data_IF_035791479691
#
_entry.id   IF_035791479691
#
_cell.length_a   1.000
_cell.length_b   1.000
_cell.length_c   1.000
_cell.angle_alpha   90.00
_cell.angle_beta   90.00
_cell.angle_gamma   90.00
#
_symmetry.space_group_name_H-M   'P 1'
#
loop_
_entity.id
_entity.type
_entity.pdbx_description
1 polymer ?
#
# COMPACT_ATOMS: atom_id res chain seq x y z
N UNK A 1 49.03 30.35 23.75
CA UNK A 1 49.47 31.37 24.18
C UNK A 1 50.52 32.31 23.46
N UNK A 2 50.22 33.63 22.57
CA UNK A 2 51.04 34.37 22.10
C UNK A 2 51.71 33.92 21.53
N UNK A 3 52.18 34.60 19.94
CA UNK A 3 51.99 35.51 19.01
C UNK A 3 52.09 35.32 18.14
N UNK A 4 51.24 35.40 16.71
CA UNK A 4 51.67 36.29 15.10
C UNK A 4 52.91 36.79 15.05
N UNK A 5 53.58 36.89 13.74
CA UNK A 5 53.71 37.95 12.47
C UNK A 5 53.51 37.55 11.59
N UNK A 6 53.45 38.13 10.19
CA UNK A 6 53.09 38.36 9.01
C UNK A 6 54.40 38.12 8.06
N UNK A 7 53.96 38.10 7.27
CA UNK A 7 54.30 38.75 5.79
C UNK A 7 54.65 37.99 4.59
N UNK A 8 53.50 38.71 3.43
CA UNK A 8 54.22 37.96 1.97
C UNK A 8 54.62 39.83 1.30
N UNK A 9 55.54 38.80 0.22
CA UNK A 9 55.41 40.58 -0.59
C UNK A 9 55.56 39.63 -2.29
N UNK A 10 54.38 40.10 -3.07
CA UNK A 10 54.02 40.46 -4.50
C UNK A 10 55.06 40.34 -5.87
N UNK A 11 54.79 39.76 -6.63
CA UNK A 11 55.02 40.21 -7.99
C UNK A 11 56.32 39.39 -8.68
N UNK A 12 56.16 39.58 -10.04
CA UNK A 12 56.01 39.73 -11.81
C UNK A 12 55.77 38.79 -11.94
N UNK A 13 55.09 38.30 -13.90
CA UNK A 13 55.64 38.55 -15.12
C UNK A 13 54.72 37.78 -15.60
N UNK A 14 53.43 38.47 -16.62
CA UNK A 14 53.55 38.91 -18.19
C UNK A 14 54.35 38.00 -19.32
N UNK A 15 53.11 37.59 -19.79
CA UNK A 15 53.64 37.56 -21.42
C UNK A 15 52.04 37.77 -22.22
N UNK A 16 51.83 38.58 -23.16
CA UNK A 16 51.16 39.12 -24.08
C UNK A 16 50.73 37.69 -25.25
N UNK A 17 50.20 37.79 -26.19
CA UNK A 17 48.77 38.54 -26.86
C UNK A 17 48.15 37.22 -27.75
N UNK A 18 46.82 36.93 -28.28
CA UNK A 18 46.52 38.37 -29.04
C UNK A 18 44.95 38.62 -29.80
N UNK A 19 44.50 39.35 -30.10
CA UNK A 19 42.81 39.39 -30.80
C UNK A 19 43.01 38.75 -31.60
N UNK A 20 41.79 38.46 -32.26
CA UNK A 20 40.84 38.51 -33.34
C UNK A 20 39.23 38.60 -33.24
N UNK A 21 39.24 40.18 -33.31
CA UNK A 21 37.74 40.67 -34.07
C UNK A 21 37.03 40.16 -35.27
N UNK A 22 35.72 39.37 -35.26
CA UNK A 22 34.89 39.63 -36.69
C UNK A 22 33.54 39.79 -36.36
N UNK A 23 33.13 41.03 -37.35
CA UNK A 23 32.24 42.18 -37.37
C UNK A 23 30.83 41.06 -37.80
N UNK A 24 30.08 41.09 -37.37
CA UNK A 24 28.52 41.01 -38.14
C UNK A 24 27.66 41.51 -38.45
N UNK A 25 27.84 42.35 -40.02
CA UNK A 25 26.43 42.61 -40.20
C UNK A 25 25.18 42.30 -40.28
N UNK A 26 23.44 42.98 -40.11
CA UNK A 26 22.54 42.84 -40.47
C UNK A 26 21.91 42.68 -41.47
N UNK A 27 21.39 41.50 -41.55
CA UNK A 27 20.39 41.28 -42.60
C UNK A 27 18.48 40.96 -41.94
N UNK A 28 17.82 41.77 -42.27
CA UNK A 28 16.46 41.85 -41.48
C UNK A 28 15.69 41.37 -42.09
N UNK A 29 14.82 40.16 -42.07
CA UNK A 29 13.60 39.35 -42.71
C UNK A 29 12.43 39.36 -41.75
N UNK A 30 11.54 40.08 -42.15
CA UNK A 30 10.24 40.25 -41.18
C UNK A 30 9.05 39.19 -41.99
N UNK A 31 9.26 38.48 -40.89
CA UNK A 31 7.98 37.41 -40.96
C UNK A 31 6.87 37.52 -40.00
N UNK A 32 5.93 37.71 -40.40
CA UNK A 32 4.25 38.74 -39.94
C UNK A 32 3.91 36.82 -39.12
N UNK A 33 4.75 36.88 -37.56
CA UNK A 33 3.92 36.11 -36.55
C UNK A 33 2.53 36.46 -36.58
N UNK A 34 1.41 35.86 -36.86
CA UNK A 34 0.30 35.79 -36.15
C UNK A 34 0.34 35.75 -34.41
N UNK A 35 0.63 36.76 -33.79
CA UNK A 35 0.45 36.82 -32.25
C UNK A 35 -1.38 36.59 -32.00
N UNK A 36 -1.54 35.36 -31.80
CA UNK A 36 -2.57 35.60 -30.65
C UNK A 36 -2.14 35.76 -29.18
N UNK A 37 -3.06 36.46 -28.77
CA UNK A 37 -2.68 36.89 -27.07
C UNK A 37 -2.34 35.73 -26.49
N UNK A 38 -1.30 35.73 -25.91
CA UNK A 38 -0.76 34.71 -24.54
C UNK A 38 -1.82 34.70 -23.73
N UNK A 39 -2.96 33.85 -23.50
CA UNK A 39 -3.40 33.49 -22.16
C UNK A 39 -2.84 33.95 -21.09
N UNK A 40 -2.98 34.90 -20.29
CA UNK A 40 -2.53 35.09 -18.99
C UNK A 40 -3.01 33.96 -17.84
N UNK A 41 -1.81 33.02 -17.49
CA UNK A 41 -2.05 31.44 -16.84
C UNK A 41 -2.77 32.27 -15.18
N UNK A 42 -3.59 31.81 -15.13
CA UNK A 42 -4.90 32.37 -14.28
C UNK A 42 -3.95 31.78 -12.67
N UNK A 43 -4.31 32.39 -11.56
CA UNK A 43 -3.47 31.88 -10.14
C UNK A 43 -4.72 30.34 -10.12
N UNK A 44 -3.78 29.47 -9.52
CA UNK A 44 -4.93 28.39 -8.84
C UNK A 44 -6.24 28.29 -8.16
N UNK A 45 -7.13 28.92 -8.69
CA UNK A 45 -8.24 28.78 -7.76
C UNK A 45 -9.21 30.13 -8.68
N UNK A 46 -8.90 30.70 -9.84
CA UNK A 46 -9.19 32.14 -10.53
C UNK A 46 -10.19 31.58 -11.86
N UNK A 47 -10.57 30.48 -12.02
CA UNK A 47 -11.28 30.11 -13.51
C UNK A 47 -12.79 30.50 -13.01
N UNK A 48 -13.31 31.40 -14.43
CA UNK A 48 -14.28 31.58 -14.10
C UNK A 48 -15.81 30.42 -14.07
N UNK A 49 -16.88 31.00 -13.62
CA UNK A 49 -17.64 29.99 -13.28
C UNK A 49 -18.05 29.04 -14.34
N UNK A 50 -18.23 27.71 -13.97
CA UNK A 50 -18.30 26.77 -14.81
C UNK A 50 -17.03 26.05 -15.41
N UNK A 51 -16.05 26.70 -15.23
CA UNK A 51 -14.35 25.87 -15.73
C UNK A 51 -13.57 25.95 -14.15
N UNK A 52 -12.55 25.03 -14.74
CA UNK A 52 -11.98 24.29 -14.41
C UNK A 52 -10.23 24.88 -14.83
N UNK A 53 -9.14 25.29 -14.11
CA UNK A 53 -7.88 25.09 -14.21
C UNK A 53 -7.28 23.52 -15.04
N UNK A 54 -6.99 23.59 -16.18
CA UNK A 54 -6.39 22.27 -16.69
C UNK A 54 -5.11 21.16 -16.29
N UNK A 55 -4.55 21.63 -15.44
CA UNK A 55 -3.34 21.54 -14.75
C UNK A 55 -3.73 21.91 -13.11
N UNK A 56 -4.00 21.54 -12.28
CA UNK A 56 -3.84 21.57 -10.79
C UNK A 56 -2.63 22.19 -10.11
N UNK A 57 -1.12 20.98 -10.58
CA UNK A 57 -0.29 21.47 -9.94
C UNK A 57 0.39 23.08 -10.72
N UNK A 58 1.56 23.37 -9.85
CA UNK A 58 1.74 24.47 -9.45
C UNK A 58 2.61 25.10 -10.91
N UNK A 59 3.26 24.39 -11.62
CA UNK A 59 3.64 24.36 -12.55
C UNK A 59 3.15 24.26 -14.03
N UNK A 60 2.55 23.48 -14.06
CA UNK A 60 1.10 22.89 -15.08
C UNK A 60 0.50 24.14 -16.08
N UNK A 61 -0.19 23.85 -16.88
CA UNK A 61 -0.76 24.61 -17.84
C UNK A 61 -2.30 24.87 -17.09
N UNK A 62 -2.11 26.40 -16.57
CA UNK A 62 -3.14 27.06 -15.71
C UNK A 62 -4.79 26.98 -16.90
N UNK A 63 -4.31 27.12 -17.75
CA UNK A 63 -5.94 27.54 -18.81
C UNK A 63 -6.74 27.17 -18.21
N UNK A 64 -7.92 27.68 -17.99
CA UNK A 64 -9.53 27.22 -17.79
C UNK A 64 -10.27 26.69 -18.85
N UNK A 65 -10.96 25.49 -18.51
CA UNK A 65 -11.35 24.73 -19.17
C UNK A 65 -12.66 24.40 -19.11
N UNK A 66 -13.59 23.62 -19.92
CA UNK A 66 -14.87 22.74 -19.26
C UNK A 66 -14.37 21.40 -18.74
N UNK A 67 -14.97 21.33 -17.32
CA UNK A 67 -14.06 20.03 -16.94
C UNK A 67 -14.65 18.88 -17.22
N UNK A 68 -15.18 18.52 -18.56
CA UNK A 68 -15.64 17.38 -19.26
C UNK A 68 -14.05 17.08 -20.13
N UNK A 69 -13.80 18.37 -20.51
CA UNK A 69 -12.66 18.22 -21.81
C UNK A 69 -11.57 17.63 -21.10
N UNK A 70 -10.92 18.01 -19.91
CA UNK A 70 -10.24 16.79 -19.32
C UNK A 70 -9.82 15.48 -19.27
N UNK A 71 -11.26 14.82 -19.44
CA UNK A 71 -11.44 13.51 -20.07
C UNK A 71 -11.02 12.89 -18.23
N UNK A 72 -10.62 11.53 -18.84
CA UNK A 72 -9.90 10.95 -17.39
C UNK A 72 -8.18 11.12 -16.82
N UNK A 73 -8.17 11.47 -16.17
CA UNK A 73 -7.14 11.57 -15.85
C UNK A 73 -6.34 10.67 -15.20
N UNK A 74 -5.39 9.83 -15.02
CA UNK A 74 -4.73 8.84 -14.46
C UNK A 74 -2.93 9.18 -14.25
N UNK A 75 -2.38 8.25 -13.37
CA UNK A 75 -0.93 8.32 -12.97
C UNK A 75 -0.34 6.58 -13.82
N UNK A 76 0.89 6.49 -13.72
CA UNK A 76 0.94 5.20 -14.37
C UNK A 76 1.10 4.10 -13.06
N UNK A 77 0.19 4.10 -11.90
CA UNK A 77 0.03 3.34 -11.20
C UNK A 77 -1.07 1.98 -11.57
N UNK A 78 -1.07 1.02 -11.26
CA UNK A 78 -1.52 0.13 -12.11
C UNK A 78 -2.13 -0.98 -11.00
N UNK A 79 -3.06 -0.79 -10.54
CA UNK A 79 -3.29 -1.91 -9.78
C UNK A 79 -3.15 -3.42 -9.68
N UNK A 80 -3.28 -4.05 -10.82
CA UNK A 80 -2.93 -5.08 -10.78
C UNK A 80 -1.47 -5.67 -11.07
N UNK A 81 -0.57 -4.59 -11.51
CA UNK A 81 1.23 -4.77 -11.57
C UNK A 81 1.88 -3.98 -10.34
N UNK A 82 0.79 -3.18 -9.83
CA UNK A 82 1.64 -2.50 -8.56
C UNK A 82 1.00 -2.45 -7.10
N UNK A 83 0.03 -3.37 -6.97
CA UNK A 83 -0.66 -3.65 -5.93
C UNK A 83 -0.40 -4.90 -5.14
N UNK A 84 -1.08 -5.45 -4.11
CA UNK A 84 -0.12 -6.36 -3.80
C UNK A 84 -1.84 -7.50 -4.26
N UNK A 85 -1.49 -8.93 -4.48
CA UNK A 85 -2.22 -10.00 -5.10
C UNK A 85 -3.17 -10.14 -4.11
N UNK A 86 -3.07 -10.14 -2.69
CA UNK A 86 -3.71 -10.74 -1.88
C UNK A 86 -4.42 -9.81 -0.85
N UNK A 87 -5.47 -9.96 -0.61
CA UNK A 87 -7.16 -9.00 0.21
C UNK A 87 -6.02 -8.86 1.47
N UNK A 88 -6.68 -7.38 1.82
CA UNK A 88 -6.20 -7.00 3.36
C UNK A 88 -6.53 -7.37 4.37
N UNK A 89 -6.65 -8.77 4.87
CA UNK A 89 -7.35 -9.59 6.20
C UNK A 89 -6.84 -10.03 7.16
N UNK A 90 -5.85 -9.08 7.30
CA UNK A 90 -4.89 -9.26 8.28
C UNK A 90 -5.22 -8.96 9.72
N UNK A 91 -4.66 -9.84 10.86
CA UNK A 91 -5.18 -10.16 12.58
C UNK A 91 -4.05 -9.64 12.75
N UNK A 92 -3.82 -8.77 13.69
CA UNK A 92 -2.07 -8.47 14.47
C UNK A 92 -3.14 -8.84 15.94
N UNK A 93 -2.17 -8.96 16.64
CA UNK A 93 -2.17 -8.81 17.97
C UNK A 93 -2.09 -7.35 18.04
N UNK A 94 -3.40 -7.23 19.87
CA UNK A 94 -3.15 -6.22 20.17
C UNK A 94 -2.26 -5.36 20.65
N UNK A 95 -1.99 -4.30 20.65
CA UNK A 95 -0.64 -2.99 20.78
C UNK A 95 -1.12 -2.39 21.59
N UNK A 96 -0.87 -1.93 23.13
CA UNK A 96 -1.66 -0.96 23.84
C UNK A 96 -3.39 -1.07 23.66
N UNK A 97 -3.60 -2.15 23.59
CA UNK A 97 -5.23 -2.70 23.44
C UNK A 97 -5.60 -1.96 22.41
N UNK A 98 -5.28 -1.93 21.30
CA UNK A 98 -5.61 -1.69 20.16
C UNK A 98 -5.67 -2.67 19.00
N UNK A 99 -6.39 -3.53 18.68
CA UNK A 99 -6.54 -4.36 17.80
C UNK A 99 -6.80 -4.38 16.07
N UNK A 100 -6.00 -3.32 15.18
CA UNK A 100 -6.45 -3.32 14.00
C UNK A 100 -6.55 -4.38 13.19
N UNK A 101 -7.39 -4.21 12.85
CA UNK A 101 -8.29 -5.29 11.51
C UNK A 101 -7.95 -4.84 10.18
N UNK A 102 -7.19 -5.72 9.27
CA UNK A 102 -5.98 -5.36 8.28
C UNK A 102 -5.37 -3.98 8.57
N UNK A 103 -4.09 -4.21 7.83
CA UNK A 103 -2.94 -3.28 7.22
C UNK A 103 -3.02 -2.11 5.95
N UNK A 104 -4.38 -1.74 5.62
CA UNK A 104 -4.43 -1.10 4.23
C UNK A 104 -3.52 0.41 3.93
N UNK A 105 -3.45 0.86 5.35
CA UNK A 105 -2.32 1.61 5.13
C UNK A 105 -0.66 1.22 5.33
N UNK A 106 -0.63 0.11 5.49
CA UNK A 106 0.68 -0.19 5.18
C UNK A 106 0.71 -0.85 3.88
N UNK A 107 -0.41 -1.48 3.35
CA UNK A 107 0.17 -1.88 2.43
C UNK A 107 -0.26 -0.79 1.07
N UNK A 108 -0.86 -0.02 1.43
CA UNK A 108 -0.90 1.24 0.75
C UNK A 108 0.49 2.11 0.33
N UNK A 109 0.90 2.74 1.38
CA UNK A 109 2.40 2.46 1.28
C UNK A 109 3.38 1.96 1.34
N UNK A 110 3.72 0.68 1.10
CA UNK A 110 4.30 -0.66 0.66
C UNK A 110 4.05 -0.61 -0.44
N UNK A 111 3.27 -0.85 -1.60
CA UNK A 111 2.65 -0.47 -2.55
C UNK A 111 3.42 0.71 -3.86
N UNK A 112 3.27 1.76 -3.05
CA UNK A 112 3.31 3.23 -3.32
C UNK A 112 4.89 3.08 -3.41
N UNK A 113 5.80 2.79 -2.08
CA UNK A 113 7.44 2.31 -1.88
C UNK A 113 8.12 1.64 -3.05
N UNK A 114 7.26 0.51 -3.61
CA UNK A 114 7.75 -0.38 -5.14
C UNK A 114 7.72 0.17 -5.75
N UNK A 115 6.27 0.99 -6.13
CA UNK A 115 6.29 1.71 -7.51
C UNK A 115 6.87 2.93 -7.93
N UNK A 116 7.04 3.58 -6.62
CA UNK A 116 8.58 4.88 -6.41
C UNK A 116 10.03 4.34 -6.78
N UNK A 117 10.32 3.10 -6.19
CA UNK A 117 11.29 2.31 -6.42
C UNK A 117 11.54 1.55 -7.35
N UNK A 118 10.15 1.75 -8.56
CA UNK A 118 10.79 0.87 -9.91
C UNK A 118 10.94 -0.62 -9.21
N UNK A 119 10.56 -0.98 -8.18
CA UNK A 119 10.82 -2.44 -7.56
C UNK A 119 9.57 -3.26 -7.81
N UNK A 120 9.49 -4.81 -8.46
CA UNK A 120 8.75 -5.32 -8.26
C UNK A 120 7.82 -5.48 -7.15
N UNK A 121 6.53 -5.63 -7.12
CA UNK A 121 5.82 -5.76 -5.96
C UNK A 121 5.94 -7.59 -5.71
N UNK A 122 5.71 -8.13 -4.25
CA UNK A 122 5.86 -9.40 -4.13
C UNK A 122 5.26 -9.76 -4.86
N UNK A 123 5.24 -11.14 -5.81
CA UNK A 123 3.96 -11.71 -6.59
C UNK A 123 3.35 -12.98 -5.62
N UNK A 124 3.34 -12.92 -4.63
CA UNK A 124 2.56 -13.81 -3.80
C UNK A 124 0.82 -13.25 -3.46
N UNK A 125 0.34 -14.11 -3.46
CA UNK A 125 -1.23 -14.12 -3.65
C UNK A 125 -2.12 -14.54 -2.14
N UNK A 126 -1.01 -14.71 -1.11
CA UNK A 126 -1.88 -14.99 0.11
C UNK A 126 -0.92 -13.50 1.18
N UNK A 127 -2.26 -13.60 2.11
CA UNK A 127 -1.11 -12.77 2.93
C UNK A 127 -0.11 -13.26 3.88
N UNK A 128 1.06 -12.59 3.83
CA UNK A 128 2.25 -12.86 4.33
C UNK A 128 2.01 -13.22 6.16
N UNK A 129 2.00 -14.52 6.88
CA UNK A 129 2.19 -14.64 7.84
C UNK A 129 2.90 -14.05 8.75
N UNK A 130 2.23 -13.07 10.20
CA UNK A 130 2.88 -12.80 10.79
C UNK A 130 3.79 -13.35 11.46
N UNK A 131 5.27 -12.39 11.48
CA UNK A 131 6.54 -12.02 11.83
C UNK A 131 7.37 -12.34 10.40
N UNK A 132 6.58 -13.11 8.95
CA UNK A 132 7.79 -13.10 8.21
C UNK A 132 8.06 -11.60 7.43
N UNK A 133 9.24 -11.21 6.80
CA UNK A 133 10.13 -10.07 7.27
C UNK A 133 8.98 -9.02 5.87
N UNK A 134 8.10 -9.92 5.27
CA UNK A 134 7.31 -8.80 3.90
C UNK A 134 6.02 -8.56 4.92
N UNK A 135 5.45 -9.54 6.23
CA UNK A 135 4.24 -8.86 6.98
C UNK A 135 4.66 -8.04 7.89
N UNK A 136 6.22 -8.02 7.99
CA UNK A 136 6.96 -6.98 9.11
C UNK A 136 6.60 -5.41 8.62
N UNK A 137 7.19 -5.83 7.22
CA UNK A 137 7.68 -4.43 6.43
C UNK A 137 6.23 -3.83 6.34
N UNK A 138 5.08 -4.46 6.44
CA UNK A 138 3.69 -3.66 5.69
C UNK A 138 3.12 -3.43 6.92
N UNK A 139 3.38 -3.95 8.31
CA UNK A 139 2.98 -3.66 9.43
C UNK A 139 3.71 -2.54 9.77
N UNK A 140 5.05 -2.27 9.75
CA UNK A 140 5.99 -1.01 9.75
C UNK A 140 5.32 0.30 9.51
N UNK A 141 4.96 0.24 7.88
CA UNK A 141 4.49 0.98 7.26
C UNK A 141 2.98 1.47 7.74
N UNK A 142 2.04 0.36 8.14
CA UNK A 142 0.71 0.67 8.71
C UNK A 142 1.15 2.17 9.60
N UNK A 143 2.05 2.20 10.78
CA UNK A 143 2.44 2.76 11.90
C UNK A 143 2.91 3.93 11.16
N UNK A 144 3.59 4.06 9.80
CA UNK A 144 4.14 5.13 9.45
C UNK A 144 3.32 6.04 8.77
N UNK A 145 2.10 5.25 8.60
CA UNK A 145 0.75 5.71 7.89
C UNK A 145 -0.41 6.52 8.71
N UNK A 146 -0.29 5.88 9.76
CA UNK A 146 -1.54 6.09 10.63
C UNK A 146 -0.64 7.46 11.76
N UNK A 147 0.55 6.80 12.34
CA UNK A 147 0.77 8.29 13.37
C UNK A 147 0.49 9.27 12.85
N UNK A 148 1.48 9.45 11.47
CA UNK A 148 1.78 11.16 11.27
C UNK A 148 0.53 11.99 10.90
N UNK A 149 -0.51 11.30 10.45
CA UNK A 149 -2.16 11.86 10.04
C UNK A 149 -3.10 11.50 11.27
N UNK A 150 -2.28 11.25 12.54
CA UNK A 150 -3.65 11.42 13.92
C UNK A 150 -3.91 12.45 13.83
N UNK A 151 -3.62 13.87 13.34
CA UNK A 151 -4.46 14.92 13.68
C UNK A 151 -5.66 15.25 12.48
N UNK A 152 -5.28 14.53 11.44
CA UNK A 152 -6.54 14.27 10.57
C UNK A 152 -7.58 13.87 10.65
N UNK A 153 -7.53 12.38 11.58
CA UNK A 153 -7.95 11.31 12.03
C UNK A 153 -9.24 11.94 13.20
N UNK A 154 -8.68 12.51 14.09
CA UNK A 154 -8.58 12.86 15.00
C UNK A 154 -9.64 14.49 14.96
N UNK A 155 -9.24 14.85 13.96
CA UNK A 155 -10.02 16.04 13.11
C UNK A 155 -11.83 15.69 12.98
N UNK A 156 -11.55 14.71 11.88
CA UNK A 156 -12.74 14.33 12.17
C UNK A 156 -13.87 13.44 12.81
N UNK A 157 -13.05 12.94 13.72
CA UNK A 157 -14.24 12.24 15.30
C UNK A 157 -14.69 13.18 16.01
N UNK A 158 -14.75 14.27 16.04
CA UNK A 158 -15.57 15.24 16.87
C UNK A 158 -16.22 15.68 16.18
N UNK A 159 -17.31 15.17 16.16
CA UNK A 159 -18.81 15.13 15.48
C UNK A 159 -19.97 14.74 16.15
N UNK A 160 -20.26 15.17 17.29
CA UNK A 160 -21.16 14.67 18.11
C UNK A 160 -22.65 15.08 17.72
N UNK A 161 -23.56 13.84 17.71
CA UNK A 161 -24.55 14.07 17.03
C UNK A 161 -24.88 14.46 15.22
N UNK A 162 -23.97 14.08 14.82
CA UNK A 162 -23.32 14.57 13.35
C UNK A 162 -23.86 15.42 12.79
N UNK A 163 -23.84 16.73 13.76
CA UNK A 163 -23.74 17.95 13.46
C UNK A 163 -23.17 18.29 12.22
N UNK A 164 -21.59 17.82 11.58
CA UNK A 164 -20.87 18.31 11.42
C UNK A 164 -20.79 17.40 10.15
N UNK A 165 -21.67 16.43 9.66
CA UNK A 165 -22.07 15.26 8.50
C UNK A 165 -21.65 16.19 6.91
N UNK A 166 -22.53 17.29 6.86
CA UNK A 166 -22.28 17.64 5.59
C UNK A 166 -21.20 18.71 5.43
N UNK A 167 -20.54 19.14 6.43
CA UNK A 167 -19.22 20.26 6.43
C UNK A 167 -18.30 19.28 6.14
N UNK A 168 -18.00 17.62 6.81
CA UNK A 168 -17.26 16.81 6.03
C UNK A 168 -17.08 16.04 4.90
N UNK A 169 -18.47 16.02 4.43
CA UNK A 169 -18.71 15.82 3.16
C UNK A 169 -18.31 16.46 2.23
N UNK A 170 -18.72 17.72 2.26
CA UNK A 170 -18.31 19.35 1.34
C UNK A 170 -16.76 19.40 1.38
N UNK A 171 -15.98 19.37 2.61
CA UNK A 171 -14.30 19.24 2.55
C UNK A 171 -14.10 18.42 1.22
N UNK A 172 -14.31 17.23 0.97
CA UNK A 172 -13.94 15.86 -0.10
C UNK A 172 -14.34 16.86 -1.56
N UNK A 173 -15.38 17.39 -1.63
CA UNK A 173 -15.73 18.07 -2.74
C UNK A 173 -15.17 19.27 -3.27
N UNK A 174 -14.49 20.20 -2.70
CA UNK A 174 -14.44 21.24 -2.33
C UNK A 174 -12.75 21.45 -3.44
N UNK A 175 -12.85 21.82 -4.62
CA UNK A 175 -11.97 21.78 -5.21
C UNK A 175 -11.24 22.90 -5.64
N UNK A 176 -11.15 24.28 -5.00
CA UNK A 176 -10.40 25.42 -4.83
C UNK A 176 -10.20 25.55 -3.47
N UNK A 177 -8.87 26.87 -2.88
CA UNK A 177 -8.66 27.32 -1.98
C UNK A 177 -7.98 26.29 -0.84
N UNK A 178 -7.24 25.05 -1.28
CA UNK A 178 -6.83 24.35 -0.23
C UNK A 178 -7.33 23.38 -0.19
N UNK A 179 -8.82 22.36 -1.08
CA UNK A 179 -9.49 21.83 -1.07
C UNK A 179 -9.03 20.06 -1.07
N UNK A 180 -9.52 19.68 -0.59
CA UNK A 180 -9.14 17.97 -0.51
C UNK A 180 -8.70 17.66 -2.28
N UNK A 181 -9.86 17.87 -2.84
CA UNK A 181 -10.01 17.48 -4.25
C UNK A 181 -8.80 18.59 -4.92
N UNK A 182 -8.45 19.91 -4.56
CA UNK A 182 -6.88 20.16 -5.10
C UNK A 182 -6.07 19.41 -5.05
N UNK A 183 -5.51 19.08 -3.66
CA UNK A 183 -4.60 18.45 -3.34
C UNK A 183 -4.63 17.03 -4.48
N UNK A 184 -5.88 16.52 -4.49
CA UNK A 184 -5.54 14.98 -4.94
C UNK A 184 -5.38 15.37 -6.37
N UNK A 185 -5.55 16.44 -7.42
CA UNK A 185 -5.77 17.14 -8.78
C UNK A 185 -4.33 16.89 -9.17
N UNK A 186 -3.66 18.35 -7.95
CA UNK A 186 -2.20 18.25 -7.85
C UNK A 186 -1.31 17.20 -7.96
N UNK A 187 -1.36 16.02 -7.20
CA UNK A 187 -0.46 14.94 -7.47
C UNK A 187 -1.16 14.50 -8.05
N UNK A 188 -2.21 13.79 -8.87
CA UNK A 188 -2.56 13.20 -9.92
C UNK A 188 -2.30 13.41 -11.54
N UNK A 189 -2.08 14.96 -11.62
CA UNK A 189 -1.37 16.01 -12.95
C UNK A 189 -0.32 15.86 -12.80
N UNK A 190 0.68 15.49 -11.69
CA UNK A 190 2.14 15.32 -11.62
C UNK A 190 2.08 14.00 -11.56
N UNK A 191 1.80 12.77 -11.86
CA UNK A 191 1.79 11.35 -12.47
C UNK A 191 2.04 11.28 -10.49
N UNK A 192 1.98 11.84 -9.77
CA UNK A 192 2.02 11.36 -8.46
C UNK A 192 0.73 10.41 -8.33
N UNK A 193 1.02 8.78 -7.53
CA UNK A 193 -0.41 8.52 -6.65
C UNK A 193 -0.42 8.51 -5.82
N UNK A 194 -1.20 9.24 -4.87
CA UNK A 194 -2.05 9.50 -3.73
C UNK A 194 -2.28 8.95 -2.80
N UNK A 195 -1.59 8.73 -1.46
CA UNK A 195 -2.57 7.54 -0.58
C UNK A 195 -3.45 8.60 -0.20
N UNK A 196 -5.07 8.61 0.21
CA UNK A 196 -6.00 8.86 0.89
C UNK A 196 -6.49 8.14 2.01
N UNK A 197 -6.86 8.60 2.99
CA UNK A 197 -7.44 7.93 4.07
C UNK A 197 -8.80 8.56 4.29
N UNK A 198 -9.47 7.33 4.12
CA UNK A 198 -11.05 7.22 3.96
C UNK A 198 -11.77 7.04 5.77
N UNK A 199 -12.55 8.17 6.09
CA UNK A 199 -13.32 8.21 6.66
C UNK A 199 -14.53 7.44 7.66
N UNK A 200 -14.94 6.35 8.27
CA UNK A 200 -16.20 5.48 7.93
C UNK A 200 -16.93 6.67 8.70
N UNK A 201 -17.95 6.40 8.48
CA UNK A 201 -19.53 7.60 9.21
C UNK A 201 -19.18 6.82 10.66
N UNK A 202 -19.70 7.70 11.72
CA UNK A 202 -20.16 7.28 12.94
C UNK A 202 -19.26 6.26 13.68
N UNK A 203 -18.00 6.81 13.41
CA UNK A 203 -16.76 5.81 14.22
C UNK A 203 -16.04 6.84 14.91
N UNK A 204 -15.35 6.37 16.15
CA UNK A 204 -14.71 7.10 17.13
C UNK A 204 -13.11 6.95 16.00
N UNK A 205 -11.98 7.71 16.63
CA UNK A 205 -10.68 7.87 16.29
C UNK A 205 -9.73 6.51 15.74
N UNK A 206 -10.24 4.91 16.60
CA UNK A 206 -10.00 3.71 15.99
C UNK A 206 -11.14 3.12 15.29
N UNK A 207 -12.22 3.61 14.58
CA UNK A 207 -13.15 2.88 14.08
C UNK A 207 -12.18 2.62 12.45
N UNK A 208 -13.11 1.42 12.05
CA UNK A 208 -13.37 0.97 10.85
C UNK A 208 -12.88 2.24 9.61
N UNK A 209 -11.80 2.86 9.76
CA UNK A 209 -11.50 4.16 8.58
C UNK A 209 -10.50 2.99 7.77
N UNK A 210 -10.55 3.16 6.73
CA UNK A 210 -9.97 2.74 5.64
C UNK A 210 -8.52 3.71 5.06
N UNK A 211 -7.51 3.09 4.22
CA UNK A 211 -6.40 4.20 3.34
C UNK A 211 -6.43 2.99 1.99
N UNK A 212 -6.28 3.93 1.20
CA UNK A 212 -6.36 3.62 -0.39
C UNK A 212 -5.33 4.37 -1.03
N UNK A 213 -4.90 3.69 -2.44
CA UNK A 213 -4.33 5.07 -3.15
C UNK A 213 -4.97 5.54 -4.16
N UNK A 214 -5.74 6.82 -4.54
CA UNK A 214 -5.66 7.65 -5.26
C UNK A 214 -4.94 7.54 -6.89
N UNK A 215 -5.19 7.07 -7.92
CA UNK A 215 -4.28 6.48 -8.95
C UNK A 215 -5.01 7.58 -10.11
N UNK A 216 -6.53 7.93 -9.97
CA UNK A 216 -6.49 9.14 -11.41
C UNK A 216 -7.84 9.86 -10.90
N UNK A 217 -8.30 10.63 -12.01
CA UNK A 217 -9.88 11.45 -11.23
C UNK A 217 -10.23 11.69 -12.77
N UNK A 218 -11.57 11.47 -12.73
CA UNK A 218 -12.19 12.06 -13.57
C UNK A 218 -13.34 13.36 -12.83
N UNK A 219 -13.55 14.59 -13.40
CA UNK A 219 -14.65 15.34 -13.17
C UNK A 219 -15.96 15.23 -13.89
N UNK A 220 -16.36 14.75 -15.19
CA UNK A 220 -17.36 14.96 -15.97
C UNK A 220 -18.05 16.22 -16.26
N UNK A 221 -19.01 16.94 -15.69
CA UNK A 221 -19.40 18.53 -15.45
C UNK A 221 -18.98 18.79 -14.05
N UNK A 222 -18.25 18.41 -13.36
CA UNK A 222 -18.20 18.71 -12.18
C UNK A 222 -16.68 19.98 -12.16
N UNK A 223 -17.54 21.04 -11.50
CA UNK A 223 -16.85 22.12 -11.58
C UNK A 223 -15.78 22.63 -10.29
N UNK A 224 -15.53 21.61 -8.89
CA UNK A 224 -14.96 21.45 -8.11
C UNK A 224 -15.95 22.26 -6.92
N UNK A 225 -17.11 22.83 -6.89
CA UNK A 225 -18.08 23.40 -6.09
C UNK A 225 -18.93 22.40 -5.53
N UNK A 226 -19.76 23.17 -4.67
CA UNK A 226 -21.41 22.33 -3.95
C UNK A 226 -22.24 22.71 -5.45
N UNK A 227 -22.21 23.01 -6.25
CA UNK A 227 -23.39 23.04 -7.32
C UNK A 227 -23.83 21.57 -7.72
N UNK A 228 -24.88 21.74 -9.12
CA UNK A 228 -25.75 20.42 -9.23
C UNK A 228 -24.61 19.09 -9.86
N UNK A 229 -23.48 19.00 -10.33
CA UNK A 229 -22.77 18.17 -10.44
C UNK A 229 -21.42 16.94 -9.76
N UNK A 230 -22.01 17.35 -8.54
CA UNK A 230 -21.34 16.55 -7.40
C UNK A 230 -20.97 15.26 -7.74
N UNK A 231 -22.13 14.64 -7.93
CA UNK A 231 -22.40 13.31 -8.58
C UNK A 231 -21.40 12.83 -9.99
N UNK A 232 -21.33 13.56 -10.74
CA UNK A 232 -20.65 13.27 -11.94
C UNK A 232 -18.87 13.49 -11.17
N UNK A 233 -17.98 13.50 -10.16
CA UNK A 233 -16.65 13.42 -9.80
C UNK A 233 -16.40 11.69 -9.22
N UNK A 234 -15.43 11.08 -10.13
CA UNK A 234 -15.09 10.09 -10.28
C UNK A 234 -13.47 10.17 -9.24
N UNK A 235 -13.10 9.33 -7.97
CA UNK A 235 -11.45 9.33 -7.66
C UNK A 235 -11.48 7.82 -8.00
N UNK A 236 -10.76 7.45 -9.04
CA UNK A 236 -10.29 5.97 -9.29
C UNK A 236 -8.91 5.62 -8.36
N UNK A 237 -9.13 4.30 -7.82
CA UNK A 237 -8.40 3.63 -6.73
C UNK A 237 -7.52 2.65 -6.45
N UNK A 238 -6.59 2.18 -6.43
CA UNK A 238 -5.91 1.33 -5.56
C UNK A 238 -6.25 1.14 -4.55
N UNK A 239 -7.43 -0.07 -3.87
CA UNK A 239 -7.88 -0.50 -2.83
C UNK A 239 -7.16 -1.69 -2.33
N UNK A 240 -6.42 -2.19 -1.10
CA UNK A 240 -6.02 -3.41 -0.93
C UNK A 240 -6.59 -4.15 -0.33
N UNK A 241 -8.23 -3.60 0.46
CA UNK A 241 -9.40 -5.04 0.00
C UNK A 241 -9.96 -5.68 -1.37
N UNK A 242 -9.56 -5.15 -2.39
CA UNK A 242 -10.05 -5.16 -3.67
C UNK A 242 -8.49 -5.76 -4.73
N UNK A 243 -7.87 -6.78 -4.26
CA UNK A 243 -6.47 -6.68 -5.09
C UNK A 243 -6.79 -6.76 -6.30
N UNK A 244 -6.12 -6.22 -7.49
CA UNK A 244 -5.54 -6.25 -8.56
C UNK A 244 -6.71 -5.15 -9.29
N UNK A 245 -7.90 -4.79 -8.68
CA UNK A 245 -9.10 -3.97 -9.16
C UNK A 245 -8.50 -2.38 -9.07
N UNK A 246 -9.07 -1.91 -10.39
CA UNK A 246 -9.17 -0.24 -9.97
C UNK A 246 -11.10 -0.06 -9.48
N UNK A 247 -10.79 0.71 -8.40
CA UNK A 247 -12.30 0.81 -7.71
C UNK A 247 -12.54 2.47 -7.60
N UNK A 248 -13.78 2.60 -7.97
CA UNK A 248 -13.87 3.74 -8.37
C UNK A 248 -15.04 4.68 -7.05
N UNK A 249 -14.62 5.62 -6.33
CA UNK A 249 -14.93 6.43 -5.11
C UNK A 249 -15.63 7.71 -5.76
N UNK A 250 -17.38 7.78 -5.73
CA UNK A 250 -18.03 9.09 -6.18
C UNK A 250 -18.78 9.24 -5.27
N UNK A 251 -18.98 10.94 -4.98
CA UNK A 251 -20.05 11.03 -3.75
C UNK A 251 -21.75 11.07 -4.15
N UNK A 252 -21.97 10.91 -3.00
CA UNK A 252 -23.23 10.61 -3.10
C UNK A 252 -24.13 11.97 -2.03
N UNK A 253 -24.12 12.91 -2.61
CA UNK A 253 -25.01 14.15 -2.08
C UNK A 253 -25.85 13.76 -0.84
N UNK A 254 -26.87 12.86 -1.56
CA UNK A 254 -27.99 13.04 -0.93
C UNK A 254 -28.04 12.20 0.84
N UNK A 255 -26.82 11.75 0.50
CA UNK A 255 -26.57 10.79 1.38
C UNK A 255 -25.51 11.29 2.84
N UNK A 256 -24.37 12.64 2.03
CA UNK A 256 -23.37 13.49 2.74
C UNK A 256 -22.24 12.44 2.86
N UNK A 257 -21.92 11.20 1.87
CA UNK A 257 -20.90 10.08 1.85
C UNK A 257 -20.57 10.26 0.27
N UNK A 258 -19.38 9.40 0.37
CA UNK A 258 -18.60 8.54 -0.53
C UNK A 258 -18.60 7.18 -0.82
N UNK A 259 -18.80 6.65 -1.48
CA UNK A 259 -18.71 5.04 -1.97
C UNK A 259 -18.69 4.65 -3.15
N UNK A 260 -18.12 3.34 -3.19
CA UNK A 260 -17.50 2.57 -4.42
C UNK A 260 -18.85 2.77 -5.40
N UNK A 261 -18.49 2.40 -6.60
CA UNK A 261 -19.41 2.25 -7.59
C UNK A 261 -19.55 0.93 -7.59
N UNK A 262 -18.47 -0.07 -7.81
CA UNK A 262 -18.38 -1.03 -8.08
C UNK A 262 -18.35 -2.07 -6.43
N UNK A 263 -18.55 -1.29 -5.48
CA UNK A 263 -18.93 -2.06 -4.09
C UNK A 263 -19.87 -1.00 -3.17
N UNK A 264 -21.15 -1.00 -3.49
CA UNK A 264 -21.77 -0.01 -3.13
C UNK A 264 -22.22 0.46 -1.51
N UNK A 265 -21.89 -1.10 -1.06
CA UNK A 265 -22.02 -0.77 1.14
C UNK A 265 -20.64 -0.45 1.26
N UNK A 266 -19.60 -0.13 0.15
CA UNK A 266 -18.54 0.75 1.39
C UNK A 266 -18.39 2.19 0.76
N UNK A 267 -18.90 2.95 2.22
CA UNK A 267 -18.88 4.29 1.89
C UNK A 267 -18.34 4.82 3.45
N UNK A 268 -17.80 5.84 3.19
CA UNK A 268 -17.19 6.98 3.75
C UNK A 268 -17.74 8.62 4.10
N UNK A 269 -17.83 9.08 5.17
CA UNK A 269 -18.04 10.35 5.14
C UNK A 269 -17.40 11.48 4.43
N UNK A 270 -15.83 11.23 4.29
CA UNK A 270 -14.95 11.76 3.32
C UNK A 270 -13.75 10.92 3.33
N UNK A 271 -13.10 11.94 2.71
CA UNK A 271 -11.24 11.67 2.39
C UNK A 271 -10.56 12.89 2.51
N UNK A 272 -9.61 11.93 2.84
CA UNK A 272 -8.24 13.20 2.65
C UNK A 272 -7.56 12.60 2.29
N UNK A 273 -6.43 13.58 1.85
CA UNK A 273 -4.78 12.86 0.92
C UNK A 273 -3.73 13.00 1.77
N UNK A 274 -3.47 11.81 1.85
CA UNK A 274 -2.34 11.99 2.92
C UNK A 274 -0.75 12.43 2.04
N UNK A 275 -0.70 13.97 2.53
CA UNK A 275 0.38 14.60 2.30
C UNK A 275 1.81 14.69 2.81
N UNK A 276 1.98 13.46 3.73
CA UNK A 276 2.85 12.58 4.85
C UNK A 276 3.44 11.50 4.42
N UNK A 277 2.85 11.07 3.57
CA UNK A 277 4.04 10.12 2.93
C UNK A 277 5.45 10.39 2.19
N UNK A 278 6.08 9.54 3.16
CA UNK A 278 7.41 9.52 2.89
C UNK A 278 8.34 8.15 2.12
N UNK A 279 8.51 8.10 1.12
CA UNK A 279 9.01 6.66 0.72
C UNK A 279 10.52 6.00 1.16
N UNK A 280 9.61 5.04 1.33
CA UNK A 280 10.10 3.90 1.59
C UNK A 280 11.42 3.52 0.34
N UNK A 281 12.59 2.84 0.50
CA UNK A 281 13.31 1.70 -0.72
C UNK A 281 12.77 0.06 0.16
N UNK A 282 11.94 -0.19 -0.14
CA UNK A 282 11.62 -1.44 0.30
C UNK A 282 12.49 -2.62 0.35
N UNK A 283 12.90 -3.66 0.95
CA UNK A 283 13.56 -4.81 0.95
C UNK A 283 13.19 -5.46 -0.13
N UNK A 284 14.28 -6.17 -0.44
CA UNK A 284 13.44 -7.59 -1.75
C UNK A 284 13.09 -8.90 -1.17
N UNK A 285 12.18 -9.06 -1.49
CA UNK A 285 11.00 -10.38 -1.12
C UNK A 285 11.56 -11.57 -2.62
N UNK A 286 12.34 -12.06 -1.93
CA UNK A 286 12.31 -13.52 -2.73
C UNK A 286 11.56 -13.81 -3.71
N UNK A 287 11.01 -14.22 -5.03
CA UNK A 287 10.33 -14.95 -5.14
C UNK A 287 10.68 -16.55 -5.25
N UNK A 288 9.81 -17.51 -5.83
CA UNK A 288 10.26 -18.79 -5.63
C UNK A 288 10.81 -19.27 -7.39
N UNK A 289 11.55 -20.30 -6.99
CA UNK A 289 11.99 -20.64 -8.76
C UNK A 289 10.82 -20.56 -9.58
N UNK A 290 10.91 -20.60 -10.61
CA UNK A 290 9.60 -20.72 -11.73
C UNK A 290 9.60 -22.21 -11.71
N UNK A 291 8.19 -22.33 -11.38
CA UNK A 291 7.16 -23.43 -11.84
C UNK A 291 7.25 -24.00 -13.29
N UNK A 292 7.28 -25.10 -13.53
CA UNK A 292 7.17 -26.03 -14.68
C UNK A 292 6.00 -26.45 -14.96
N UNK A 293 5.60 -26.94 -15.43
CA UNK A 293 4.29 -27.90 -16.00
C UNK A 293 4.30 -29.31 -15.15
N UNK A 294 3.39 -29.62 -14.03
CA UNK A 294 3.37 -30.29 -13.59
C UNK A 294 4.10 -30.71 -12.31
N UNK A 295 5.18 -29.61 -11.84
CA UNK A 295 6.23 -29.59 -11.05
C UNK A 295 5.61 -28.28 -9.96
N UNK A 296 5.95 -28.70 -8.43
CA UNK A 296 5.39 -27.72 -7.06
C UNK A 296 6.85 -26.89 -7.00
N UNK A 297 7.21 -25.91 -7.18
CA UNK A 297 8.07 -24.69 -6.59
C UNK A 297 7.63 -24.22 -5.33
N UNK A 298 6.78 -24.30 -4.61
CA UNK A 298 6.22 -23.62 -3.66
C UNK A 298 5.66 -24.35 -2.77
N UNK A 299 5.19 -24.41 -1.62
CA UNK A 299 3.81 -25.12 -0.57
C UNK A 299 3.68 -24.01 0.00
N UNK A 300 2.30 -23.77 -0.03
CA UNK A 300 1.15 -22.75 0.49
C UNK A 300 0.78 -23.93 1.95
N UNK A 301 1.48 -22.96 3.11
CA UNK A 301 0.83 -24.62 4.31
C UNK A 301 0.45 -23.74 5.33
N UNK A 302 -1.15 -23.36 5.16
CA UNK A 302 -1.84 -22.68 6.04
C UNK A 302 -2.62 -23.70 6.85
N UNK A 303 -1.94 -23.05 8.00
CA UNK A 303 -2.02 -23.62 9.46
C UNK A 303 -3.49 -22.38 10.30
N UNK A 304 -4.86 -23.45 10.78
CA UNK A 304 -5.48 -22.58 11.61
C UNK A 304 -5.36 -22.68 13.07
N UNK A 305 -5.19 -21.58 13.40
CA UNK A 305 -4.81 -22.18 15.02
C UNK A 305 -6.43 -21.95 15.94
N UNK A 306 -6.20 -22.69 17.09
CA UNK A 306 -7.34 -23.13 17.45
C UNK A 306 -7.63 -22.33 18.63
N UNK A 307 -8.18 -22.93 19.54
CA UNK A 307 -8.23 -22.05 21.17
C UNK A 307 -7.41 -21.85 22.05
N UNK A 308 -6.74 -22.23 21.69
CA UNK A 308 -5.00 -22.11 22.72
C UNK A 308 -4.25 -21.72 21.26
N UNK A 309 -3.50 -20.24 21.56
CA UNK A 309 -2.68 -19.80 20.37
C UNK A 309 -1.22 -20.42 20.21
N UNK A 310 -0.12 -20.14 19.47
CA UNK A 310 1.33 -19.83 19.40
C UNK A 310 1.38 -18.54 19.77
N UNK A 311 1.87 -18.47 21.02
CA UNK A 311 2.81 -17.89 21.88
C UNK A 311 3.45 -16.60 21.24
N UNK A 312 4.77 -17.18 20.37
CA UNK A 312 5.77 -16.98 20.19
C UNK A 312 7.17 -16.63 21.46
N UNK A 313 7.57 -15.72 20.26
CA UNK A 313 9.11 -15.42 21.83
C UNK A 313 10.15 -16.83 21.74
N UNK A 314 10.23 -16.78 22.94
CA UNK A 314 10.85 -18.53 22.50
C UNK A 314 9.90 -20.14 22.43
N UNK A 315 8.83 -19.79 22.30
CA UNK A 315 7.70 -20.68 21.97
C UNK A 315 7.54 -20.60 20.42
N UNK A 316 8.12 -21.45 19.76
CA UNK A 316 8.04 -20.79 17.93
C UNK A 316 7.79 -22.79 17.52
N UNK A 317 7.21 -22.81 15.99
CA UNK A 317 6.82 -23.98 15.19
C UNK A 317 8.03 -24.04 14.30
N UNK A 318 8.65 -25.05 13.77
CA UNK A 318 9.68 -25.71 12.84
C UNK A 318 8.50 -26.46 11.69
N UNK A 319 8.95 -26.19 10.72
CA UNK A 319 8.22 -27.34 9.23
C UNK A 319 9.46 -28.10 8.79
N UNK A 320 8.97 -29.30 8.53
CA UNK A 320 10.05 -30.30 7.93
C UNK A 320 9.15 -31.04 6.61
N UNK A 321 9.78 -30.66 5.42
CA UNK A 321 9.40 -31.44 4.17
C UNK A 321 10.18 -32.41 3.86
N UNK A 322 9.14 -34.19 3.90
CA UNK A 322 9.86 -34.81 3.87
C UNK A 322 10.04 -35.49 1.71
N UNK A 323 11.02 -35.87 1.41
CA UNK A 323 10.85 -36.18 -0.23
C UNK A 323 10.98 -37.43 0.38
N UNK A 324 10.50 -38.41 -1.35
CA UNK A 324 10.60 -39.45 -1.48
C UNK A 324 12.10 -40.18 -1.52
N UNK A 325 13.19 -39.22 -2.51
CA UNK A 325 14.23 -39.69 -2.59
C UNK A 325 15.87 -38.58 -2.31
N UNK A 326 15.37 -37.81 -1.48
CA UNK A 326 16.09 -36.37 -2.00
C UNK A 326 15.68 -35.89 -0.02
N UNK A 327 17.40 -35.23 0.48
CA UNK A 327 17.38 -35.00 2.24
C UNK A 327 16.10 -34.19 2.14
N UNK A 328 15.40 -34.35 3.05
CA UNK A 328 14.62 -33.38 3.61
C UNK A 328 14.58 -31.88 3.82
N UNK A 329 13.59 -30.99 3.40
CA UNK A 329 13.60 -29.55 3.94
C UNK A 329 13.25 -28.90 5.02
N UNK A 330 14.31 -28.53 6.01
CA UNK A 330 14.08 -27.92 7.44
C UNK A 330 13.72 -26.29 7.38
N UNK A 331 12.29 -25.72 7.59
CA UNK A 331 12.44 -25.08 7.77
C UNK A 331 12.12 -24.11 9.12
N UNK A 332 13.01 -23.72 9.99
CA UNK A 332 13.17 -23.73 11.63
C UNK A 332 11.88 -22.27 11.47
N UNK A 333 11.87 -22.32 12.76
CA UNK A 333 10.76 -21.46 13.43
C UNK A 333 9.48 -20.07 12.19
N UNK A 334 9.23 -21.11 11.68
CA UNK A 334 7.91 -20.63 11.04
C UNK A 334 7.31 -19.07 10.93
N UNK A 335 6.94 -18.67 12.49
CA UNK A 335 6.28 -17.75 12.92
C UNK A 335 7.49 -17.01 13.15
N UNK A 336 8.52 -17.08 13.28
CA UNK A 336 9.36 -16.02 13.27
C UNK A 336 9.35 -15.41 14.83
N UNK A 337 9.34 -15.90 15.71
CA UNK A 337 9.06 -15.37 17.17
C UNK A 337 7.51 -14.80 17.16
N UNK A 338 6.79 -14.51 16.11
CA UNK A 338 5.79 -13.50 16.69
C UNK A 338 4.75 -14.55 16.82
N UNK A 339 3.73 -14.20 17.82
CA UNK A 339 2.65 -14.63 18.26
C UNK A 339 1.36 -14.85 16.83
N UNK A 340 0.71 -16.20 17.27
CA UNK A 340 0.06 -16.54 16.16
C UNK A 340 -1.43 -16.98 17.01
N UNK A 341 -2.42 -15.51 16.90
CA UNK A 341 -3.27 -15.91 17.72
C UNK A 341 -4.70 -16.71 17.49
N UNK A 342 -5.02 -17.29 18.71
CA UNK A 342 -6.35 -18.23 18.66
C UNK A 342 -7.67 -18.01 17.65
N UNK A 343 -8.21 -18.78 16.77
CA UNK A 343 -9.38 -18.43 16.15
C UNK A 343 -8.89 -17.84 15.01
N UNK A 344 -7.62 -18.13 14.28
CA UNK A 344 -7.24 -17.51 12.98
C UNK A 344 -6.41 -18.52 12.31
N UNK A 345 -6.34 -17.79 11.29
CA UNK A 345 -5.00 -18.88 10.16
C UNK A 345 -4.25 -18.06 9.60
N UNK A 346 -3.19 -18.65 9.34
CA UNK A 346 -1.90 -18.63 9.11
C UNK A 346 -1.38 -19.32 7.87
N UNK A 347 -1.06 -18.39 6.80
CA UNK A 347 -0.37 -19.13 5.48
C UNK A 347 1.47 -19.13 5.32
N UNK A 348 1.90 -19.79 5.56
CA UNK A 348 3.13 -19.85 5.28
C UNK A 348 3.53 -20.60 3.95
N UNK A 349 4.49 -19.58 3.65
CA UNK A 349 4.88 -20.03 2.31
C UNK A 349 6.41 -20.30 2.45
N UNK A 350 6.36 -22.09 1.75
CA UNK A 350 7.45 -22.49 1.68
C UNK A 350 8.14 -22.68 0.39
N UNK A 351 9.27 -21.70 -0.21
CA UNK A 351 9.71 -22.00 -1.20
C UNK A 351 10.68 -23.66 -1.78
N UNK A 352 10.89 -23.95 -2.47
CA UNK A 352 11.11 -25.33 -2.45
C UNK A 352 12.68 -24.94 -3.70
N UNK A 353 13.79 -25.49 -2.91
CA UNK A 353 14.93 -25.14 -3.43
C UNK A 353 15.06 -25.45 -5.09
N UNK A 354 14.39 -26.15 -6.06
CA UNK A 354 14.17 -26.80 -6.83
C UNK A 354 12.75 -26.99 -7.07
N UNK A 355 11.79 -27.15 -8.48
CA UNK A 355 10.38 -27.70 -9.05
C UNK A 355 11.02 -28.95 -8.42
N UNK A 356 9.83 -29.89 -7.52
CA UNK A 356 9.55 -31.18 -8.19
C UNK A 356 8.30 -31.56 -8.03
N UNK A 357 8.23 -33.19 -8.95
CA UNK A 357 6.95 -33.47 -8.82
C UNK A 357 6.01 -33.70 -7.58
N UNK A 358 4.52 -33.30 -7.50
CA UNK A 358 3.68 -33.84 -6.26
C UNK A 358 4.57 -35.00 -5.90
N UNK A 359 4.29 -36.45 -6.37
CA UNK A 359 4.42 -37.63 -6.54
C UNK A 359 6.59 -37.65 -5.16
N UNK A 360 7.04 -36.40 -5.35
CA UNK A 360 8.14 -37.48 -5.06
C UNK A 360 7.73 -36.14 -3.21
N UNK A 361 7.34 -35.53 -2.96
CA UNK A 361 6.85 -35.42 -1.57
C UNK A 361 6.18 -36.25 -1.06
N UNK A 362 6.91 -36.14 0.50
CA UNK A 362 6.56 -37.67 0.92
C UNK A 362 5.32 -37.79 2.45
N UNK A 363 5.85 -36.39 3.11
CA UNK A 363 4.97 -35.77 4.02
C UNK A 363 5.46 -33.92 4.71
N UNK A 364 4.48 -33.57 5.04
CA UNK A 364 4.87 -32.31 6.09
C UNK A 364 4.67 -32.54 6.91
N UNK A 365 6.08 -32.35 8.29
CA UNK A 365 6.11 -32.39 9.54
C UNK A 365 5.65 -31.38 10.58
N UNK A 366 4.95 -30.51 11.15
CA UNK A 366 4.50 -29.55 11.97
C UNK A 366 5.15 -30.00 13.22
N UNK A 367 6.80 -29.13 13.86
CA UNK A 367 7.20 -29.46 15.53
C UNK A 367 7.32 -28.25 15.73
N UNK A 368 7.48 -28.46 17.46
CA UNK A 368 7.55 -27.54 18.38
C UNK A 368 8.65 -28.01 19.03
N UNK A 369 9.10 -27.46 20.24
CA UNK A 369 10.25 -27.60 21.74
C UNK A 369 9.42 -27.32 22.58
N UNK A 370 8.57 -26.46 22.82
CA UNK A 370 8.18 -25.54 23.63
C UNK A 370 7.77 -27.03 25.07
N UNK A 371 7.96 -26.48 26.19
CA UNK A 371 7.93 -27.21 27.71
C UNK A 371 6.52 -27.64 27.97
N UNK A 372 5.41 -26.83 27.37
CA UNK A 372 3.94 -26.99 28.29
C UNK A 372 3.84 -26.35 29.07
N UNK A 373 2.60 -25.96 29.19
CA UNK A 373 1.66 -25.63 30.62
C UNK A 373 2.26 -23.87 31.32
N UNK A 374 2.40 -23.60 32.25
CA UNK A 374 2.90 -22.62 32.86
C UNK A 374 4.68 -21.94 32.32
N UNK A 375 4.90 -22.83 32.30
CA UNK A 375 6.86 -22.77 32.05
C UNK A 375 6.77 -22.46 30.48
N UNK A 376 5.88 -22.95 29.65
CA UNK A 376 6.28 -23.13 28.09
C UNK A 376 4.59 -23.24 27.61
N UNK A 377 4.74 -22.97 25.90
CA UNK A 377 3.28 -23.11 24.91
C UNK A 377 2.77 -24.26 25.09
N UNK A 378 1.24 -24.47 24.91
CA UNK A 378 0.52 -25.17 24.37
C UNK A 378 -0.07 -24.66 23.30
N UNK A 379 -0.26 -25.05 22.39
CA UNK A 379 -0.66 -24.61 20.69
C UNK A 379 -1.83 -25.61 20.17
N UNK A 380 -3.14 -25.59 19.86
CA UNK A 380 -3.89 -25.51 19.18
C UNK A 380 -4.11 -25.71 17.48
N UNK A 381 -3.89 -26.39 16.76
CA UNK A 381 -3.79 -26.25 15.48
C UNK A 381 -5.40 -27.01 15.34
N UNK A 382 -6.32 -26.34 14.92
CA UNK A 382 -7.47 -26.86 14.13
C UNK A 382 -7.83 -27.30 13.27
N UNK A 383 -7.02 -26.53 12.10
CA UNK A 383 -6.46 -27.10 10.96
C UNK A 383 -5.46 -26.87 9.74
N UNK A 384 -4.97 -27.87 9.33
CA UNK A 384 -4.02 -28.10 8.54
C UNK A 384 -4.41 -27.95 6.88
N UNK A 385 -4.14 -26.76 6.30
CA UNK A 385 -4.27 -27.26 4.38
C UNK A 385 -2.62 -27.28 3.88
N UNK A 386 -2.65 -28.15 3.09
CA UNK A 386 -1.12 -27.62 2.24
C UNK A 386 -1.74 -27.76 0.66
N UNK A 387 -1.09 -26.77 -0.13
CA UNK A 387 -1.31 -26.63 -1.46
C UNK A 387 0.18 -26.64 -2.36
N UNK A 388 -0.20 -26.61 -3.27
CA UNK A 388 1.11 -26.15 -4.23
C UNK A 388 0.66 -24.53 -4.41
N UNK A 389 1.47 -23.78 -5.06
CA UNK A 389 1.48 -22.61 -5.59
C UNK A 389 0.33 -22.48 -6.84
N UNK A 390 0.11 -23.43 -7.26
CA UNK A 390 -1.08 -23.03 -8.33
C UNK A 390 -2.35 -23.57 -7.69
N UNK A 391 -2.29 -23.80 -6.24
CA UNK A 391 -3.66 -24.28 -5.54
C UNK A 391 -4.22 -25.94 -5.38
N UNK A 392 -3.11 -26.77 -6.31
CA UNK A 392 -3.05 -27.66 -5.81
C UNK A 392 -2.87 -28.76 -4.80
N UNK A 393 -4.45 -29.01 -4.07
CA UNK A 393 -4.21 -29.35 -2.50
C UNK A 393 -3.50 -30.65 -2.54
N UNK A 394 -2.27 -31.17 -1.54
CA UNK A 394 -1.66 -31.68 -1.37
C UNK A 394 -2.21 -32.81 -0.14
N UNK A 395 -2.96 -31.69 1.06
CA UNK A 395 -3.59 -31.98 1.96
C UNK A 395 -4.02 -31.33 2.77
N UNK A 396 -5.28 -32.00 3.22
CA UNK A 396 -5.95 -30.83 3.80
C UNK A 396 -7.05 -31.95 4.90
N UNK A 397 -6.75 -31.11 6.12
CA UNK A 397 -7.58 -31.99 7.55
C UNK A 397 -8.29 -30.82 8.41
N UNK A 398 -8.93 -30.95 9.38
CA UNK A 398 -9.80 -30.31 10.38
C UNK A 398 -10.41 -31.36 11.83
N UNK A 399 -10.07 -30.62 12.74
CA UNK A 399 -10.46 -31.17 13.80
C UNK A 399 -10.32 -30.04 14.95
N UNK A 400 -10.90 -30.22 16.26
CA UNK A 400 -11.24 -29.45 17.62
C UNK A 400 -10.51 -30.35 18.85
N UNK A 401 -8.98 -30.17 19.04
CA UNK A 401 -8.75 -29.51 17.70
C UNK A 401 -7.62 -30.66 16.72
N UNK A 402 -7.10 -30.68 15.56
CA UNK A 402 -6.43 -31.67 14.83
C UNK A 402 -5.37 -31.73 15.53
N UNK A 403 -4.81 -31.55 16.06
CA UNK A 403 -3.80 -31.78 16.95
C UNK A 403 -3.33 -30.35 18.12
N UNK A 404 -2.84 -30.94 19.23
CA UNK A 404 -2.54 -30.20 20.70
C UNK A 404 -1.31 -30.66 21.29
N UNK A 405 -0.16 -29.46 20.81
CA UNK A 405 0.92 -29.13 20.87
C UNK A 405 0.59 -29.12 22.44
N UNK A 406 1.51 -29.97 23.57
CA UNK A 406 1.92 -29.51 24.47
C UNK A 406 3.59 -30.08 24.98
N UNK A 407 4.32 -30.49 26.37
CA UNK A 407 5.37 -30.46 26.41
C UNK A 407 5.25 -32.17 26.40
N UNK A 408 4.38 -33.13 25.72
CA UNK A 408 4.50 -34.36 25.55
C UNK A 408 3.75 -34.35 24.11
N UNK A 409 3.61 -33.59 23.35
CA UNK A 409 2.87 -33.55 22.03
C UNK A 409 3.50 -32.36 21.51
N UNK A 410 4.47 -32.85 20.43
CA UNK A 410 5.74 -32.19 19.74
C UNK A 410 5.82 -32.20 18.46
N UNK A 411 4.72 -33.27 17.52
CA UNK A 411 4.93 -33.12 16.17
C UNK A 411 4.07 -33.65 15.59
N UNK A 412 3.10 -33.39 14.74
CA UNK A 412 2.07 -33.78 13.59
C UNK A 412 2.78 -33.73 12.25
N UNK A 413 2.48 -35.50 11.58
CA UNK A 413 2.83 -34.89 10.83
C UNK A 413 1.73 -35.37 9.18
N UNK A 414 1.67 -34.82 8.50
CA UNK A 414 0.53 -35.04 7.29
C UNK A 414 1.38 -35.41 6.15
N UNK A 415 0.62 -36.73 5.50
CA UNK A 415 1.12 -37.90 4.39
C UNK A 415 0.83 -36.16 3.24
N UNK A 416 1.72 -36.58 2.24
CA UNK A 416 1.14 -35.43 0.75
C UNK A 416 1.37 -36.27 0.24
N UNK A 417 -0.04 -36.38 -0.82
CA UNK A 417 -0.78 -36.73 -2.04
C UNK A 417 -0.68 -36.51 -3.13
#
# INVERSE_FOLDING_TARGET
>A
MLHSTSRTPRRAARRTARLAALSATAAVLASIVSTAPAATAAPVGNCPHGTVVRQAQPGGDHTCVAPATLGRRMTAFVPARHGFAFRNNFQTAPLFDIRVRGLCGGMSYAALDHFFSRRPIPAQNTAPAAGTPLFRYINSRQWDSVLPNLDKWTELTVNPFGWRNQEFFHWGLQGFGGGRLQELRESIDAGRPAPLGLFKQDSGLFGPHHQVVAIGYQLGRYTGDLGSFQSDLRIFVYDPNHPGKIMTLAPRPNQNLFGYLESPGETWRTYFVDRKYARRTPPAFPAPPPTRPGTVSELLVTIGTGGDDLRGGNDNADLTVAFKHRPALRIPNINHGARWIGRHAQTVRVPLPRPVEPAELSSLTLSTAFGGGIGGDNWNVDSLRITASDGTPLFQNSGNPLVRFTGQTHTFTAPLG
#
